data_IF_378680097974
#
_entry.id   IF_378680097974
#
_cell.length_a   1.000
_cell.length_b   1.000
_cell.length_c   1.000
_cell.angle_alpha   90.00
_cell.angle_beta   90.00
_cell.angle_gamma   90.00
#
_symmetry.space_group_name_H-M   'P 1'
#
loop_
_entity.id
_entity.type
_entity.pdbx_description
1 polymer ?
#
# COMPACT_ATOMS: atom_id res chain seq x y z
N UNK A 1 13.49 17.45 9.44
CA UNK A 1 12.41 18.66 9.44
C UNK A 1 12.66 19.46 7.85
N UNK A 2 11.59 19.58 6.66
CA UNK A 2 11.72 20.01 5.51
C UNK A 2 11.77 21.72 6.09
N UNK A 3 13.14 22.93 5.17
CA UNK A 3 12.43 24.04 4.88
C UNK A 3 11.05 24.41 4.48
N UNK A 4 10.79 25.90 4.59
CA UNK A 4 9.60 26.25 3.81
C UNK A 4 9.99 26.89 2.32
N UNK A 5 10.92 26.98 2.00
CA UNK A 5 11.40 27.07 0.59
C UNK A 5 11.14 25.75 0.13
N UNK A 6 11.62 24.58 0.75
CA UNK A 6 11.69 22.91 0.19
C UNK A 6 10.22 22.71 -0.30
N UNK A 7 9.19 22.87 1.03
CA UNK A 7 7.91 22.77 0.59
C UNK A 7 7.24 23.43 0.03
N UNK A 8 7.53 25.05 -0.32
CA UNK A 8 7.30 25.83 -1.63
C UNK A 8 7.49 25.24 -3.09
N UNK A 9 8.75 25.03 -3.46
CA UNK A 9 9.35 24.52 -4.48
C UNK A 9 8.57 22.67 -5.09
N UNK A 10 8.44 22.51 -3.80
CA UNK A 10 7.57 21.14 -4.04
C UNK A 10 6.17 21.43 -4.30
N UNK A 11 5.52 22.09 -3.59
CA UNK A 11 3.91 22.89 -4.47
C UNK A 11 4.00 22.90 -5.61
N UNK A 12 4.86 23.92 -5.90
CA UNK A 12 5.12 24.40 -7.33
C UNK A 12 5.31 23.18 -8.17
N UNK A 13 6.50 22.43 -7.60
CA UNK A 13 6.21 21.12 -8.96
C UNK A 13 4.93 20.36 -9.02
N UNK A 14 4.34 20.24 -8.30
CA UNK A 14 3.21 19.02 -8.25
C UNK A 14 2.35 20.37 -8.93
N UNK A 15 1.87 21.47 -9.32
CA UNK A 15 1.63 22.74 -9.83
C UNK A 15 1.63 22.32 -11.38
N UNK A 16 3.26 22.52 -11.95
CA UNK A 16 3.69 21.85 -13.14
C UNK A 16 3.63 20.69 -13.67
N UNK A 17 3.78 20.10 -12.68
CA UNK A 17 3.67 18.75 -13.61
C UNK A 17 1.40 17.90 -13.73
N UNK A 18 0.51 18.89 -12.61
CA UNK A 18 -0.21 18.55 -13.22
C UNK A 18 -0.77 19.43 -14.41
N UNK A 19 -0.34 20.88 -14.95
CA UNK A 19 -0.51 21.55 -15.95
C UNK A 19 -0.01 20.66 -17.14
N UNK A 20 1.59 19.91 -17.18
CA UNK A 20 1.80 19.34 -18.58
C UNK A 20 1.22 18.06 -18.17
N UNK A 21 0.32 17.39 -17.34
CA UNK A 21 -0.60 16.24 -17.43
C UNK A 21 -1.77 16.24 -18.19
N UNK A 22 -2.27 17.57 -17.96
CA UNK A 22 -3.80 17.73 -18.17
C UNK A 22 -3.47 18.74 -19.81
N UNK A 23 -2.13 19.21 -20.32
CA UNK A 23 -2.38 19.72 -21.86
C UNK A 23 -2.04 18.14 -22.57
N UNK A 24 -1.73 16.90 -22.13
CA UNK A 24 -1.46 15.76 -22.88
C UNK A 24 -2.74 15.15 -23.14
N UNK A 25 -3.54 15.72 -22.12
CA UNK A 25 -4.98 14.62 -22.04
C UNK A 25 -4.98 13.45 -20.50
N UNK A 26 -3.82 13.52 -20.30
CA UNK A 26 -3.51 12.19 -19.09
C UNK A 26 -4.45 12.54 -18.07
N UNK A 27 -5.15 11.75 -17.68
CA UNK A 27 -5.85 11.32 -16.74
C UNK A 27 -4.80 10.43 -15.51
N UNK A 28 -4.92 11.03 -14.26
CA UNK A 28 -4.46 10.62 -13.04
C UNK A 28 -4.34 8.70 -12.86
N UNK A 29 -5.61 8.51 -13.30
CA UNK A 29 -5.91 7.24 -13.25
C UNK A 29 -4.70 6.21 -14.46
N UNK A 30 -4.85 6.31 -15.76
CA UNK A 30 -3.88 6.25 -16.51
C UNK A 30 -2.66 6.26 -16.26
N UNK A 31 -1.95 6.98 -15.45
CA UNK A 31 -0.54 7.34 -14.91
C UNK A 31 -0.34 5.69 -13.96
N UNK A 32 0.34 4.76 -14.69
CA UNK A 32 1.15 4.17 -13.52
C UNK A 32 2.24 4.18 -13.56
N UNK A 33 2.81 4.15 -12.36
CA UNK A 33 4.43 4.32 -12.06
C UNK A 33 4.53 3.29 -11.32
N UNK A 34 5.15 2.63 -11.83
CA UNK A 34 6.30 1.65 -11.52
C UNK A 34 7.22 1.54 -10.07
N UNK A 35 6.62 0.83 -8.97
CA UNK A 35 7.32 1.03 -7.55
C UNK A 35 7.88 0.08 -7.19
N UNK A 36 8.70 -0.38 -6.09
CA UNK A 36 8.85 -1.81 -5.47
C UNK A 36 7.98 -2.15 -4.72
N UNK A 37 7.23 -3.07 -4.71
CA UNK A 37 6.68 -3.12 -3.75
C UNK A 37 7.03 -2.98 -2.03
N UNK A 38 6.88 -2.04 -1.08
CA UNK A 38 6.34 -2.01 0.04
C UNK A 38 5.50 -2.23 1.31
N UNK A 39 5.62 -2.37 2.40
CA UNK A 39 4.79 -2.44 3.33
C UNK A 39 3.48 -1.73 3.33
N UNK A 40 4.12 -0.56 3.28
CA UNK A 40 2.91 0.78 2.75
C UNK A 40 2.09 0.38 1.35
N UNK A 41 2.48 0.01 0.16
CA UNK A 41 2.08 -0.02 -1.10
C UNK A 41 1.16 -1.47 -1.07
N UNK A 42 1.71 -2.28 -0.31
CA UNK A 42 0.73 -3.79 0.00
C UNK A 42 -0.28 -3.60 1.06
N UNK A 43 0.03 -2.70 2.26
CA UNK A 43 -1.10 -2.67 2.62
C UNK A 43 -2.07 -1.15 1.74
N UNK A 44 -2.12 -0.52 1.25
CA UNK A 44 -2.92 0.74 0.71
C UNK A 44 -3.21 -0.15 -0.29
N UNK A 45 -3.10 -0.32 -1.35
CA UNK A 45 -3.31 -1.25 -2.33
C UNK A 45 -3.94 -2.69 -2.35
N UNK A 46 -3.20 -3.37 -1.58
CA UNK A 46 -3.32 -5.04 -1.32
C UNK A 46 -4.64 -4.80 -0.63
N UNK A 47 -4.36 -4.66 0.81
CA UNK A 47 -5.05 -4.99 2.21
C UNK A 47 -6.35 -4.44 2.06
N UNK A 48 -5.83 -3.02 1.97
CA UNK A 48 -6.83 -2.25 2.33
C UNK A 48 -8.34 -1.89 1.21
N UNK A 49 -7.96 -2.52 0.48
CA UNK A 49 -9.77 -2.94 -1.04
C UNK A 49 -10.35 -3.63 -0.53
N UNK A 50 -9.55 -5.08 0.03
CA UNK A 50 -9.70 -6.08 0.28
C UNK A 50 -10.63 -6.19 2.14
N UNK A 51 -10.16 -5.32 2.74
CA UNK A 51 -9.96 -5.32 4.45
C UNK A 51 -11.76 -4.49 3.72
N UNK A 52 -11.69 -3.10 3.15
CA UNK A 52 -13.26 -2.54 2.80
C UNK A 52 -14.29 -2.89 2.60
N UNK A 53 -13.79 -4.10 1.36
CA UNK A 53 -14.62 -4.79 0.78
C UNK A 53 -15.15 -6.37 1.95
N UNK A 54 -14.56 -6.30 2.62
CA UNK A 54 -15.11 -7.36 3.38
C UNK A 54 -15.80 -6.95 5.06
N UNK A 55 -15.16 -6.14 5.15
CA UNK A 55 -15.45 -5.09 7.21
C UNK A 55 -16.34 -4.02 6.33
N UNK A 56 -16.24 -3.25 5.37
CA UNK A 56 -16.48 -1.76 5.09
C UNK A 56 -16.19 -1.02 6.09
N UNK A 57 -14.65 -1.76 6.78
CA UNK A 57 -14.28 -0.65 7.15
C UNK A 57 -12.74 0.07 6.40
N UNK A 58 -12.00 1.39 7.06
CA UNK A 58 -10.98 1.44 6.29
C UNK A 58 -9.88 1.21 7.25
N UNK A 59 -9.34 0.95 8.66
CA UNK A 59 -8.89 1.28 9.39
C UNK A 59 -8.10 -0.49 10.00
N UNK A 60 -7.18 -0.93 9.99
CA UNK A 60 -6.73 -2.17 10.69
C UNK A 60 -6.95 -2.19 12.10
N UNK A 61 -7.22 -0.66 12.82
CA UNK A 61 -7.30 -0.64 13.85
C UNK A 61 -8.66 -1.48 14.43
N UNK A 62 -10.07 -1.34 13.41
CA UNK A 62 -10.72 -1.67 13.93
C UNK A 62 -11.82 -3.21 13.84
N UNK A 63 -10.40 -3.85 12.50
CA UNK A 63 -10.61 -4.90 12.81
C UNK A 63 -10.67 -6.30 14.07
N UNK A 64 -11.34 -7.31 14.04
CA UNK A 64 -11.54 -8.73 14.73
C UNK A 64 -10.24 -9.77 14.01
N UNK A 65 -10.12 -10.25 14.82
CA UNK A 65 -9.56 -11.73 14.29
C UNK A 65 -10.09 -12.52 13.32
N UNK A 66 -11.13 -12.79 13.15
CA UNK A 66 -11.77 -13.60 12.26
C UNK A 66 -11.65 -12.45 10.43
N UNK A 67 -11.99 -11.50 10.55
CA UNK A 67 -11.44 -10.48 9.78
C UNK A 67 -10.24 -10.25 9.12
N UNK A 68 -9.16 -10.30 9.78
CA UNK A 68 -7.56 -10.08 9.45
C UNK A 68 -7.55 -11.86 8.75
N UNK A 69 -8.23 -12.56 9.14
CA UNK A 69 -7.79 -13.93 8.91
C UNK A 69 -8.67 -14.56 7.03
N UNK A 70 -9.73 -14.35 7.27
CA UNK A 70 -10.63 -13.83 5.92
C UNK A 70 -10.19 -13.22 5.07
N UNK A 71 -9.46 -11.52 5.57
CA UNK A 71 -8.93 -11.02 4.51
C UNK A 71 -7.65 -11.83 3.88
N UNK A 72 -6.85 -11.95 4.87
CA UNK A 72 -5.69 -13.02 4.42
C UNK A 72 -5.79 -14.19 3.45
N UNK A 73 -6.54 -15.17 3.61
CA UNK A 73 -7.12 -15.86 2.97
C UNK A 73 -7.52 -15.57 1.86
N UNK A 74 -8.13 -14.36 1.50
CA UNK A 74 -8.63 -13.99 0.34
C UNK A 74 -6.86 -13.65 -0.75
N UNK A 75 -6.33 -12.90 -0.15
CA UNK A 75 -5.30 -12.53 -1.15
C UNK A 75 -3.89 -12.95 -0.86
N UNK A 76 -4.10 -14.36 0.00
CA UNK A 76 -3.06 -15.45 -0.55
C UNK A 76 -3.53 -16.34 -1.38
N UNK A 77 -4.88 -16.73 -1.21
CA UNK A 77 -5.07 -17.34 -2.52
C UNK A 77 -4.93 -16.41 -3.86
N UNK A 78 -5.48 -15.35 -4.15
CA UNK A 78 -5.08 -14.43 -5.24
C UNK A 78 -3.80 -14.35 -5.64
N UNK A 79 -2.70 -14.19 -4.80
CA UNK A 79 -1.48 -14.01 -5.23
C UNK A 79 -1.10 -15.74 -6.10
N UNK A 80 -1.28 -16.44 -4.38
CA UNK A 80 -1.05 -17.82 -5.07
C UNK A 80 -1.36 -17.92 -6.65
N UNK A 81 -2.63 -17.80 -6.89
CA UNK A 81 -3.06 -17.88 -8.21
C UNK A 81 -2.84 -17.83 -9.36
N UNK A 82 -2.56 -16.06 -9.72
CA UNK A 82 -2.43 -15.26 -10.62
C UNK A 82 -0.76 -14.88 -11.07
N UNK A 83 -0.02 -14.98 -9.10
CA UNK A 83 1.78 -14.75 -9.45
C UNK A 83 2.02 -15.80 -9.05
N UNK A 84 1.91 -16.84 -8.21
CA UNK A 84 2.37 -18.04 -7.59
C UNK A 84 3.44 -17.77 -6.55
N UNK A 85 2.80 -16.71 -5.50
CA UNK A 85 3.68 -16.07 -4.72
C UNK A 85 2.34 -16.92 -3.29
N UNK A 86 3.22 -17.13 -2.28
CA UNK A 86 2.57 -17.98 -0.77
C UNK A 86 3.31 -17.35 0.18
N UNK A 87 3.23 -16.31 0.72
CA UNK A 87 3.15 -15.87 2.18
C UNK A 87 2.52 -16.35 3.50
N UNK A 88 2.99 -17.13 4.75
CA UNK A 88 2.19 -17.85 5.00
C UNK A 88 2.33 -16.15 6.27
N UNK A 89 1.03 -16.30 6.83
CA UNK A 89 0.64 -15.48 8.24
C UNK A 89 1.69 -16.02 9.00
N UNK A 90 2.76 -15.00 9.34
CA UNK A 90 3.43 -15.04 10.72
C UNK A 90 2.79 -15.37 11.62
N UNK A 91 3.02 -16.33 13.03
CA UNK A 91 2.79 -17.13 14.15
C UNK A 91 3.42 -16.09 15.10
N UNK A 92 2.59 -15.86 16.21
CA UNK A 92 3.15 -15.09 17.36
C UNK A 92 4.25 -15.83 17.44
N UNK A 93 5.34 -16.01 17.27
CA UNK A 93 6.66 -16.14 17.57
C UNK A 93 7.37 -16.93 16.58
N UNK A 94 8.90 -16.82 16.60
CA UNK A 94 9.72 -16.72 16.13
C UNK A 94 10.43 -15.93 14.88
N UNK A 95 11.27 -14.78 15.17
CA UNK A 95 12.10 -14.06 14.55
C UNK A 95 11.91 -12.52 14.43
N UNK A 96 11.59 -12.13 14.80
CA UNK A 96 11.50 -10.31 15.08
C UNK A 96 12.49 -10.12 15.99
N UNK A 97 13.66 -10.75 16.68
CA UNK A 97 14.45 -10.39 17.38
C UNK A 97 15.96 -9.98 16.99
N UNK A 98 16.04 -10.17 15.91
CA UNK A 98 17.43 -10.23 15.07
C UNK A 98 17.79 -9.08 14.26
N UNK A 99 17.04 -8.23 13.76
CA UNK A 99 17.55 -6.92 13.03
C UNK A 99 17.30 -5.60 14.32
N UNK A 100 18.08 -5.41 15.36
CA UNK A 100 18.13 -4.53 16.11
C UNK A 100 20.05 -5.12 16.78
N UNK A 101 21.07 -4.89 15.90
CA UNK A 101 22.60 -4.79 15.93
C UNK A 101 23.33 -4.78 15.50
N UNK A 102 24.12 -3.82 14.58
CA UNK A 102 25.12 -3.94 13.61
C UNK A 102 25.36 -2.23 13.56
#
# INVERSE_FOLDING_TARGET
MRTDQQNKALHLWFRLLADELAKKHYDFRDIKIELEPTEHLVKEYIWRPVEYAVTGQKSTKDLDKVDVSVIYDIINKALGEKLGIHVPFPEENHEQRQQTKT
#
